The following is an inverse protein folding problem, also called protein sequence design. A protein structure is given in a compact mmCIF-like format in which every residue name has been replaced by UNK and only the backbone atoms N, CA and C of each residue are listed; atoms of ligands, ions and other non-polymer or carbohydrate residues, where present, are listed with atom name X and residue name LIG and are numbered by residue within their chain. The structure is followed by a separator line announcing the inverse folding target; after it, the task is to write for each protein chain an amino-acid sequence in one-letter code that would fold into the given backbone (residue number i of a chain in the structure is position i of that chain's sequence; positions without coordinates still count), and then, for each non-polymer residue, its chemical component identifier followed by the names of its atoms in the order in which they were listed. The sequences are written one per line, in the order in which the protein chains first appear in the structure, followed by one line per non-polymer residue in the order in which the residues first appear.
data_IF_247745409881
#
_entry.id   IF_247745409881
#
_cell.length_a   1.000
_cell.length_b   1.000
_cell.length_c   1.000
_cell.angle_alpha   90.00
_cell.angle_beta   90.00
_cell.angle_gamma   90.00
#
_symmetry.space_group_name_H-M   'P 1'
#
loop_
_entity.id
_entity.type
_entity.pdbx_description
1 polymer ?
#
# COMPACT_ATOMS: atom_id res chain seq x y z
N UNK A 1 8.39 11.39 -25.20
CA UNK A 1 8.71 12.26 -24.22
C UNK A 1 10.15 12.01 -23.68
N UNK A 2 10.47 13.45 -23.01
CA UNK A 2 11.90 13.35 -22.73
C UNK A 2 11.99 13.07 -21.29
N UNK A 3 12.96 12.47 -20.84
CA UNK A 3 13.59 11.52 -19.64
C UNK A 3 14.42 12.92 -19.12
N UNK A 4 13.81 13.04 -17.85
CA UNK A 4 14.27 14.08 -16.49
C UNK A 4 15.79 13.50 -16.24
N UNK A 5 16.57 14.69 -16.26
CA UNK A 5 17.83 14.91 -15.66
C UNK A 5 18.04 15.04 -14.37
N UNK A 6 18.49 13.96 -13.87
CA UNK A 6 18.31 14.68 -12.24
C UNK A 6 20.23 15.02 -12.15
N UNK A 7 20.20 16.46 -11.35
CA UNK A 7 20.85 17.09 -11.20
C UNK A 7 21.93 17.01 -9.71
N UNK A 8 21.19 16.09 -9.17
CA UNK A 8 21.98 15.53 -7.54
C UNK A 8 21.10 14.39 -7.42
N UNK A 9 22.16 13.86 -6.36
CA UNK A 9 21.47 12.63 -5.26
C UNK A 9 20.15 13.24 -4.13
N UNK A 10 20.52 14.41 -4.01
CA UNK A 10 19.22 14.50 -3.51
C UNK A 10 18.03 14.87 -4.30
N UNK A 11 17.85 15.29 -4.91
CA UNK A 11 16.88 15.47 -6.17
C UNK A 11 15.80 13.92 -6.47
N UNK A 12 17.13 13.47 -6.96
CA UNK A 12 16.82 11.94 -7.11
C UNK A 12 15.84 11.26 -5.85
N UNK A 13 16.85 11.86 -4.61
CA UNK A 13 15.70 10.94 -3.42
C UNK A 13 14.38 11.25 -3.44
N UNK A 14 14.17 13.01 -3.10
CA UNK A 14 12.95 13.48 -3.26
C UNK A 14 11.89 12.71 -4.08
N UNK A 15 12.48 12.86 -5.72
CA UNK A 15 11.65 12.41 -6.58
C UNK A 15 10.83 10.74 -6.24
N UNK A 16 11.59 10.19 -5.42
CA UNK A 16 11.30 8.34 -5.43
C UNK A 16 10.63 8.89 -4.18
N UNK A 17 11.07 9.78 -3.28
CA UNK A 17 10.19 9.75 -2.10
C UNK A 17 8.41 10.29 -2.06
N UNK A 18 8.77 11.50 -2.95
CA UNK A 18 7.11 12.06 -3.31
C UNK A 18 6.46 11.00 -3.70
N UNK A 19 6.99 10.57 -4.83
CA UNK A 19 6.25 9.07 -5.49
C UNK A 19 5.73 8.09 -4.97
N UNK A 20 6.67 8.12 -3.73
CA UNK A 20 6.46 6.70 -2.45
C UNK A 20 5.42 7.07 -1.84
N UNK A 21 5.46 8.24 -1.19
CA UNK A 21 4.24 8.62 -0.07
C UNK A 21 3.14 9.39 -1.01
N UNK A 22 3.32 10.02 -2.13
CA UNK A 22 2.30 10.31 -3.02
C UNK A 22 1.35 9.20 -3.38
N UNK A 23 1.51 7.87 -3.87
CA UNK A 23 1.06 6.93 -3.75
C UNK A 23 0.16 6.41 -3.06
N UNK A 24 0.52 6.35 -1.93
CA UNK A 24 -0.01 6.29 -0.46
C UNK A 24 -1.20 7.33 -0.11
N UNK A 25 -1.45 8.20 -0.29
CA UNK A 25 -2.13 9.49 -0.14
C UNK A 25 -3.29 9.37 -1.23
N UNK A 26 -2.53 8.73 -2.23
CA UNK A 26 -3.38 9.04 -3.59
C UNK A 26 -4.85 8.37 -3.37
N UNK A 27 -3.83 6.79 -2.92
CA UNK A 27 -5.12 5.16 -2.77
C UNK A 27 -5.77 5.36 -1.35
N UNK A 28 -5.18 6.00 -0.20
CA UNK A 28 -6.10 6.22 1.09
C UNK A 28 -6.96 7.68 0.52
N UNK A 29 -6.68 8.47 0.12
CA UNK A 29 -8.13 9.30 -0.25
C UNK A 29 -8.92 8.77 -1.44
N UNK A 30 -8.60 7.73 -2.61
CA UNK A 30 -9.55 6.98 -3.43
C UNK A 30 -10.72 6.07 -2.27
N UNK A 31 -10.00 5.24 -1.71
CA UNK A 31 -10.53 4.25 -0.60
C UNK A 31 -11.61 5.07 0.11
N UNK A 32 -11.13 6.37 0.78
CA UNK A 32 -12.09 7.45 1.94
C UNK A 32 -12.90 7.90 0.95
N UNK A 33 -12.79 8.34 -0.28
CA UNK A 33 -13.82 8.76 -1.04
C UNK A 33 -15.30 7.93 -1.83
N UNK A 34 -14.87 6.37 -2.02
CA UNK A 34 -15.25 5.19 -2.14
C UNK A 34 -16.04 5.06 -1.24
N UNK A 35 -15.76 5.07 0.35
CA UNK A 35 -15.93 5.06 1.60
C UNK A 35 -17.40 5.74 1.64
N UNK A 36 -16.93 7.05 1.52
CA UNK A 36 -18.09 8.63 1.51
C UNK A 36 -18.95 8.67 0.72
N UNK A 37 -19.11 7.82 -0.34
CA UNK A 37 -19.92 7.32 -1.99
C UNK A 37 -20.39 6.55 -1.99
N UNK A 38 -20.41 4.92 -0.97
CA UNK A 38 -20.60 4.02 -1.02
C UNK A 38 -22.25 3.76 -1.15
N UNK A 39 -22.81 4.56 -0.83
CA UNK A 39 -24.50 4.46 -1.69
C UNK A 39 -25.18 4.71 -2.85
N UNK A 40 -24.18 5.52 -3.21
CA UNK A 40 -24.13 6.37 -5.01
C UNK A 40 -23.53 4.60 -5.95
N UNK A 41 -24.39 4.60 -6.70
CA UNK A 41 -24.43 3.09 -7.11
C UNK A 41 -23.51 3.25 -8.44
N UNK A 42 -23.04 4.35 -8.81
CA UNK A 42 -22.72 5.10 -10.01
C UNK A 42 -21.38 5.39 -9.64
N UNK A 43 -21.09 6.31 -8.61
CA UNK A 43 -20.35 7.13 -8.33
C UNK A 43 -18.90 6.21 -7.76
N UNK A 44 -19.42 5.56 -6.75
CA UNK A 44 -18.22 4.91 -6.26
C UNK A 44 -17.71 3.88 -6.65
N UNK A 45 -18.31 3.13 -8.07
CA UNK A 45 -17.73 2.14 -8.96
C UNK A 45 -16.76 3.20 -9.98
N UNK A 46 -17.20 4.63 -10.30
CA UNK A 46 -16.41 5.10 -11.28
C UNK A 46 -15.12 5.82 -10.49
N UNK A 47 -15.25 6.38 -9.33
CA UNK A 47 -13.91 6.16 -8.08
C UNK A 47 -13.07 5.29 -8.18
N UNK A 48 -13.61 3.90 -7.76
CA UNK A 48 -13.00 2.74 -8.40
C UNK A 48 -12.05 2.48 -9.55
N UNK A 49 -12.85 2.39 -10.75
CA UNK A 49 -12.54 2.29 -12.27
C UNK A 49 -11.61 3.56 -12.53
N UNK A 50 -11.44 4.69 -12.09
CA UNK A 50 -10.51 5.78 -12.56
C UNK A 50 -9.14 5.33 -11.90
N UNK A 51 -9.33 5.23 -10.53
CA UNK A 51 -8.15 4.86 -9.60
C UNK A 51 -7.63 3.84 -10.11
N UNK A 52 -8.39 2.61 -10.66
CA UNK A 52 -7.75 1.43 -11.37
C UNK A 52 -7.22 1.99 -12.41
N UNK A 53 -7.01 2.72 -13.49
CA UNK A 53 -6.59 3.53 -14.34
C UNK A 53 -5.50 4.30 -14.18
N UNK A 54 -5.57 4.87 -13.33
CA UNK A 54 -4.75 6.27 -12.45
C UNK A 54 -3.21 5.04 -12.24
N UNK A 55 -3.78 4.01 -11.25
CA UNK A 55 -2.28 3.34 -11.15
C UNK A 55 -1.78 2.52 -11.94
N UNK A 56 -2.10 1.95 -12.96
CA UNK A 56 -1.96 1.66 -14.04
C UNK A 56 -0.56 2.41 -14.61
N UNK A 57 -1.92 3.82 -15.38
CA UNK A 57 -0.98 4.77 -15.99
C UNK A 57 -0.13 5.23 -15.49
N UNK A 58 0.35 6.14 -14.44
CA UNK A 58 0.91 6.74 -13.81
C UNK A 58 2.17 5.78 -13.91
N UNK A 59 2.68 4.71 -13.14
CA UNK A 59 3.97 4.11 -12.96
C UNK A 59 4.30 4.05 -14.75
N UNK A 60 3.42 3.56 -15.46
CA UNK A 60 4.04 3.83 -17.14
C UNK A 60 4.29 4.92 -17.52
N UNK A 61 3.22 5.89 -17.40
CA UNK A 61 4.18 7.24 -18.05
C UNK A 61 5.56 8.14 -17.49
N UNK A 62 5.33 7.23 -15.81
CA UNK A 62 6.51 8.04 -14.94
C UNK A 62 7.68 6.95 -15.50
N UNK A 63 7.77 5.75 -15.70
CA UNK A 63 8.91 5.19 -16.24
C UNK A 63 9.58 5.68 -17.45
N UNK A 64 8.61 6.08 -18.05
CA UNK A 64 9.71 6.71 -19.27
C UNK A 64 9.94 8.15 -19.23
N UNK A 65 9.39 8.55 -18.38
CA UNK A 65 9.60 10.26 -17.81
C UNK A 65 10.56 10.57 -16.73
N UNK A 66 9.97 9.98 -15.56
CA UNK A 66 11.15 10.38 -14.03
C UNK A 66 11.13 8.80 -13.73
N UNK A 67 12.01 7.96 -14.00
CA UNK A 67 12.47 6.97 -13.63
C UNK A 67 12.28 6.17 -12.41
N UNK A 68 12.81 7.00 -11.49
CA UNK A 68 13.10 7.03 -10.18
C UNK A 68 11.65 7.48 -9.56
N UNK A 69 10.62 7.94 -9.82
CA UNK A 69 9.21 8.25 -9.36
C UNK A 69 8.76 6.82 -9.53
N UNK A 70 8.66 6.61 -10.55
CA UNK A 70 8.18 5.20 -10.99
C UNK A 70 8.62 3.82 -9.71
N UNK A 71 9.79 3.92 -9.78
CA UNK A 71 10.39 2.99 -8.59
C UNK A 71 9.77 3.48 -7.25
N UNK A 72 9.09 4.47 -6.75
CA UNK A 72 8.82 4.98 -5.70
C UNK A 72 7.31 4.61 -5.63
N UNK A 73 6.62 4.52 -6.74
CA UNK A 73 5.44 3.73 -6.94
C UNK A 73 5.62 2.57 -6.84
N UNK A 74 6.58 2.02 -7.53
CA UNK A 74 7.00 0.43 -7.48
C UNK A 74 6.75 -0.08 -6.45
N UNK A 75 8.01 0.25 -5.15
CA UNK A 75 8.62 0.02 -3.84
C UNK A 75 7.19 0.31 -3.31
N UNK A 76 5.82 1.72 -3.40
CA UNK A 76 4.81 1.52 -2.08
C UNK A 76 3.66 0.43 -2.77
N UNK A 77 3.98 -0.01 -4.11
CA UNK A 77 2.92 -1.06 -4.13
C UNK A 77 3.28 -2.14 -3.40
N UNK A 78 4.49 -2.54 -3.63
CA UNK A 78 5.07 -3.81 -3.13
C UNK A 78 5.22 -3.67 -1.68
N UNK A 79 5.54 -2.39 -1.06
CA UNK A 79 5.04 -2.21 0.34
C UNK A 79 3.82 -2.56 1.01
N UNK A 80 3.10 -2.23 0.53
CA UNK A 80 1.21 -2.01 0.37
C UNK A 80 1.16 -3.90 0.62
N UNK A 81 1.22 -4.27 -0.97
CA UNK A 81 0.85 -5.44 -1.49
C UNK A 81 1.86 -6.73 0.00
N UNK A 82 3.03 -6.44 0.20
CA UNK A 82 3.27 -7.63 1.57
C UNK A 82 2.66 -7.09 2.82
N UNK A 83 2.17 -5.89 2.76
CA UNK A 83 1.48 -5.93 4.53
C UNK A 83 0.06 -6.19 4.37
N UNK A 84 -0.94 -6.51 3.14
CA UNK A 84 -1.97 -7.35 3.38
C UNK A 84 -1.47 -8.90 3.03
N UNK A 85 -0.04 -9.45 2.52
CA UNK A 85 0.19 -10.58 2.47
C UNK A 85 0.28 -11.18 4.22
N UNK A 86 1.03 -10.06 4.88
CA UNK A 86 1.41 -10.47 6.64
C UNK A 86 -0.18 -10.25 7.25
N UNK A 87 -0.40 -8.96 6.95
CA UNK A 87 -2.09 -9.30 7.66
C UNK A 87 -3.03 -10.80 7.23
N UNK A 88 -3.14 -11.08 6.11
CA UNK A 88 -3.94 -12.05 5.86
C UNK A 88 -3.12 -13.73 6.72
N UNK A 89 -1.61 -13.84 6.89
CA UNK A 89 -1.17 -14.91 7.48
C UNK A 89 -1.49 -14.67 8.83
N UNK A 90 -1.32 -13.53 10.01
CA UNK A 90 -1.50 -13.57 11.12
C UNK A 90 -3.32 -13.60 11.40
N UNK A 91 -4.02 -12.52 10.34
CA UNK A 91 -5.46 -13.18 10.75
C UNK A 91 -5.18 -14.80 10.42
N UNK A 92 -5.29 -15.06 9.61
CA UNK A 92 -5.92 -16.82 9.36
C UNK A 92 -4.62 -17.18 10.65
N UNK A 93 -3.54 -16.81 10.88
CA UNK A 93 -2.73 -17.47 12.86
C UNK A 93 -4.09 -17.35 13.67
N UNK A 94 -4.47 -16.13 13.98
CA UNK A 94 -5.57 -16.19 14.80
C UNK A 94 -6.20 -16.09 14.40
N UNK A 95 -6.86 -17.21 13.64
CA UNK A 95 -8.45 -17.47 13.87
C UNK A 95 -7.56 -19.43 14.60
N UNK A 96 -6.61 -20.09 14.07
CA UNK A 96 -6.48 -20.76 14.50
C UNK A 96 -6.03 -21.12 15.74
N UNK A 97 -5.69 -20.20 16.36
CA UNK A 97 -5.34 -19.41 17.96
C UNK A 97 -6.59 -19.01 18.77
N UNK A 98 -7.90 -19.02 18.05
CA UNK A 98 -8.87 -18.80 19.04
C UNK A 98 -9.62 -17.04 18.86
N UNK A 99 -8.91 -16.80 17.89
CA UNK A 99 -9.28 -14.85 16.91
C UNK A 99 -10.52 -15.14 16.86
N UNK A 100 -11.21 -13.78 16.74
CA UNK A 100 -12.54 -13.34 16.11
C UNK A 100 -12.41 -14.03 14.70
N UNK A 101 -13.63 -14.76 14.72
CA UNK A 101 -13.73 -15.48 13.59
C UNK A 101 -15.18 -14.98 13.02
N UNK A 102 -15.46 -13.70 11.74
CA UNK A 102 -16.77 -13.61 11.55
C UNK A 102 -17.15 -15.05 10.24
N UNK A 103 -18.29 -15.60 10.22
CA UNK A 103 -18.50 -16.93 9.13
C UNK A 103 -19.56 -16.04 8.50
N UNK A 104 -19.30 -16.29 7.03
CA UNK A 104 -20.00 -15.51 6.55
C UNK A 104 -22.26 -15.87 6.44
N UNK A 105 -22.49 -14.54 7.39
CA UNK A 105 -23.79 -14.78 7.87
C UNK A 105 -24.06 -15.45 8.91
N UNK A 106 -22.73 -15.69 9.67
CA UNK A 106 -23.26 -16.22 10.91
C UNK A 106 -22.81 -15.02 12.19
N UNK A 107 -23.02 -15.38 13.41
CA UNK A 107 -22.63 -14.17 14.69
C UNK A 107 -21.25 -14.86 14.39
N UNK A 108 -20.15 -13.61 14.78
CA UNK A 108 -18.80 -13.21 15.04
C UNK A 108 -18.81 -14.73 16.25
N UNK A 109 -17.40 -14.98 16.30
CA UNK A 109 -17.18 -16.16 17.32
C UNK A 109 -15.76 -16.11 17.56
N UNK A 110 -15.12 -16.29 18.66
CA UNK A 110 -14.36 -16.03 19.18
C UNK A 110 -13.38 -15.21 19.65
N UNK A 111 -12.04 -14.64 20.39
CA UNK A 111 -11.89 -14.02 20.89
C UNK A 111 -11.02 -12.65 20.50
N UNK A 112 -11.97 -11.22 20.23
CA UNK A 112 -11.44 -10.05 19.43
C UNK A 112 -10.14 -9.46 19.74
N UNK A 113 -9.48 -9.45 20.94
CA UNK A 113 -7.90 -9.13 21.73
C UNK A 113 -6.98 -9.99 20.83
N UNK A 114 -7.16 -11.56 20.55
CA UNK A 114 -6.14 -12.42 20.46
C UNK A 114 -6.03 -11.79 18.74
N UNK A 115 -7.31 -11.91 18.20
CA UNK A 115 -7.12 -11.30 16.78
C UNK A 115 -6.11 -10.20 16.40
N UNK A 116 -6.41 -9.34 17.31
CA UNK A 116 -5.92 -7.78 17.37
C UNK A 116 -4.54 -7.77 17.80
N UNK A 117 -3.89 -9.19 18.86
CA UNK A 117 -2.55 -9.27 18.94
C UNK A 117 -1.90 -9.77 18.08
N UNK A 118 -2.34 -10.93 17.06
CA UNK A 118 -1.78 -10.95 16.48
C UNK A 118 -1.16 -10.36 14.91
N UNK A 119 -2.29 -9.42 14.74
CA UNK A 119 -2.30 -8.21 13.79
C UNK A 119 -1.23 -7.45 14.24
N UNK A 120 -1.25 -7.19 15.55
CA UNK A 120 0.37 -5.99 15.84
C UNK A 120 1.46 -6.56 15.87
N UNK A 121 1.27 -7.88 16.13
CA UNK A 121 2.32 -8.81 15.70
C UNK A 121 2.52 -8.55 14.43
N UNK A 122 2.13 -9.30 13.46
CA UNK A 122 2.16 -9.26 12.16
C UNK A 122 2.97 -7.94 11.55
N UNK A 123 1.87 -7.00 12.20
CA UNK A 123 2.48 -5.36 11.60
C UNK A 123 4.04 -5.10 12.18
N UNK A 124 4.28 -5.32 13.43
CA UNK A 124 5.65 -5.18 13.96
C UNK A 124 6.59 -5.97 13.12
N UNK A 125 6.19 -7.25 12.69
CA UNK A 125 7.21 -8.06 12.24
C UNK A 125 7.47 -6.85 10.78
N UNK A 126 6.50 -6.40 9.99
CA UNK A 126 6.41 -6.10 8.86
C UNK A 126 6.93 -4.69 8.91
N UNK A 127 6.88 -3.93 9.89
CA UNK A 127 7.38 -2.58 10.08
C UNK A 127 8.97 -2.85 10.25
N UNK A 128 9.33 -3.52 10.94
CA UNK A 128 10.80 -4.02 11.09
C UNK A 128 11.55 -4.73 9.89
N UNK A 129 10.63 -5.63 8.91
CA UNK A 129 11.28 -5.69 7.93
C UNK A 129 11.37 -4.72 6.51
N UNK A 130 10.39 -3.51 6.68
CA UNK A 130 10.02 -2.60 5.26
C UNK A 130 11.28 -1.50 5.47
N UNK A 131 11.47 -1.70 7.21
CA UNK A 131 12.36 -0.35 7.45
C UNK A 131 13.87 -0.97 6.92
N UNK A 132 14.32 -2.06 6.97
CA UNK A 132 15.78 -2.51 6.82
C UNK A 132 15.77 -2.21 5.23
N UNK A 133 14.74 -3.11 4.57
CA UNK A 133 14.81 -2.37 3.19
C UNK A 133 14.73 -1.51 2.56
N UNK A 134 13.43 -0.87 3.01
CA UNK A 134 13.59 1.00 2.48
C UNK A 134 15.07 1.55 2.77
N UNK A 135 15.46 1.25 4.00
CA UNK A 135 17.09 1.73 4.26
C UNK A 135 17.70 1.50 3.25
N UNK A 136 18.02 -0.10 2.49
CA UNK A 136 18.67 -0.86 1.40
C UNK A 136 18.28 0.25 0.53
N UNK A 137 17.37 0.43 0.44
CA UNK A 137 16.90 1.45 -1.11
C UNK A 137 17.10 2.90 -1.10
N UNK A 138 17.09 3.80 0.09
CA UNK A 138 17.66 5.00 0.21
C UNK A 138 19.31 5.17 -0.16
N UNK A 139 20.03 3.73 0.50
CA UNK A 139 21.47 3.95 0.13
C UNK A 139 21.63 3.70 -0.95
N UNK A 140 21.15 2.60 -1.97
CA UNK A 140 21.23 2.33 -3.25
C UNK A 140 21.47 3.69 -4.25
N UNK A 141 20.26 4.46 -3.68
CA UNK A 141 19.70 5.65 -4.70
C UNK A 141 21.51 6.70 -4.56
N UNK A 142 22.19 6.35 -5.44
CA UNK A 142 23.33 7.39 -5.79
C UNK A 142 23.11 8.64 -6.44
#
# INVERSE_FOLDING_TARGET
MRRHQYASRREKLIDFWVAFAGWFAFNVAAIVLIQVNSSRTVVAPAIAAIGVLANIAAPIVLAFTRSLAALGILAAFSTGFSLTVFEGIFFTASDFAGGQVSNFGGPTTGNVAVTYAFLIAGFVVFAVIAFFVLRAIHRSIR
#
